data_IF_274853183141
#
_entry.id   IF_274853183141
#
_cell.length_a   1.000
_cell.length_b   1.000
_cell.length_c   1.000
_cell.angle_alpha   90.00
_cell.angle_beta   90.00
_cell.angle_gamma   90.00
#
_symmetry.space_group_name_H-M   'P 1'
#
loop_
_entity.id
_entity.type
_entity.pdbx_description
1 polymer ?
#
# COMPACT_ATOMS: atom_id res chain seq x y z
N UNK A 1 -6.61 22.07 -1.43
CA UNK A 1 -7.12 21.42 -3.44
C UNK A 1 -6.86 20.25 -2.82
N UNK A 2 -8.41 20.16 -3.48
CA UNK A 2 -8.20 18.33 -3.71
C UNK A 2 -7.62 18.45 -5.29
N UNK A 3 -6.67 17.62 -5.53
CA UNK A 3 -6.21 17.17 -7.01
C UNK A 3 -7.24 16.51 -7.91
N UNK A 4 -7.31 16.73 -9.01
CA UNK A 4 -8.38 15.53 -10.14
C UNK A 4 -7.87 14.00 -10.03
N UNK A 5 -7.09 13.77 -9.26
CA UNK A 5 -6.72 12.06 -9.05
C UNK A 5 -7.32 12.06 -7.57
N UNK A 6 -7.76 12.64 -6.85
CA UNK A 6 -8.57 12.32 -5.82
C UNK A 6 -9.88 12.49 -5.87
N UNK A 7 -10.03 13.24 -6.77
CA UNK A 7 -11.69 13.45 -6.99
C UNK A 7 -12.15 12.10 -8.35
N UNK A 8 -10.92 11.06 -8.81
CA UNK A 8 -11.06 9.98 -9.53
C UNK A 8 -11.57 9.12 -8.31
N UNK A 9 -10.52 8.89 -7.15
CA UNK A 9 -10.71 7.75 -6.40
C UNK A 9 -12.33 7.68 -5.81
N UNK A 10 -12.56 9.25 -5.32
CA UNK A 10 -13.65 9.37 -4.66
C UNK A 10 -14.95 8.80 -5.35
N UNK A 11 -14.77 9.40 -6.89
CA UNK A 11 -15.64 8.79 -8.02
C UNK A 11 -16.10 7.17 -8.02
N UNK A 12 -14.93 6.32 -8.27
CA UNK A 12 -14.59 5.33 -7.90
C UNK A 12 -14.96 4.32 -6.89
N UNK A 13 -14.34 4.76 -5.61
CA UNK A 13 -15.14 4.66 -4.77
C UNK A 13 -17.08 4.47 -4.44
N UNK A 14 -17.24 5.73 -5.12
CA UNK A 14 -18.87 5.50 -5.16
C UNK A 14 -19.24 4.65 -5.62
N UNK A 15 -19.09 4.71 -6.88
CA UNK A 15 -19.27 3.31 -7.92
C UNK A 15 -19.11 2.08 -7.19
N UNK A 16 -17.81 1.89 -7.10
CA UNK A 16 -17.73 0.14 -6.12
C UNK A 16 -18.40 0.16 -5.22
N UNK A 17 -19.00 1.24 -4.45
CA UNK A 17 -19.94 0.91 -3.19
C UNK A 17 -21.44 0.53 -3.94
N UNK A 18 -21.63 1.32 -5.15
CA UNK A 18 -22.77 0.92 -6.22
C UNK A 18 -23.20 -0.26 -6.18
N UNK A 19 -21.95 -0.92 -6.84
CA UNK A 19 -21.83 -2.55 -7.25
C UNK A 19 -21.52 -2.96 -6.37
N UNK A 20 -20.86 -3.24 -5.27
CA UNK A 20 -20.44 -4.20 -4.53
C UNK A 20 -20.75 -4.47 -3.04
N UNK A 21 -21.75 -3.05 -2.91
CA UNK A 21 -21.99 -2.71 -1.50
C UNK A 21 -21.00 -2.28 -0.95
N UNK A 22 -20.68 -2.37 0.83
CA UNK A 22 -19.80 -1.66 1.54
C UNK A 22 -18.41 -2.69 1.54
N UNK A 23 -17.44 -2.02 1.37
CA UNK A 23 -16.37 -2.46 0.95
C UNK A 23 -15.62 -2.80 2.09
N UNK A 24 -15.18 -4.16 2.38
CA UNK A 24 -14.81 -4.90 3.67
C UNK A 24 -13.24 -5.39 3.70
N UNK A 25 -12.71 -5.32 2.57
CA UNK A 25 -11.64 -5.51 2.56
C UNK A 25 -10.74 -4.65 1.19
N UNK A 26 -9.69 -4.01 1.24
CA UNK A 26 -8.85 -2.95 0.31
C UNK A 26 -7.64 -3.23 0.23
N UNK A 27 -6.89 -4.46 -1.00
CA UNK A 27 -5.55 -4.63 -1.41
C UNK A 27 -5.05 -3.19 -2.01
N UNK A 28 -4.11 -2.70 -1.49
CA UNK A 28 -3.46 -1.25 -2.12
C UNK A 28 -2.09 -2.26 -3.12
N UNK A 29 -2.41 -2.18 -4.13
CA UNK A 29 -1.41 -2.25 -5.14
C UNK A 29 -0.96 -1.60 -6.13
N UNK A 30 0.07 -0.75 -5.70
CA UNK A 30 0.66 0.09 -6.91
C UNK A 30 1.84 -0.31 -7.10
N UNK A 31 1.75 -0.87 -8.47
CA UNK A 31 2.77 -1.63 -9.73
C UNK A 31 3.16 -0.41 -9.98
N UNK A 32 4.63 0.32 -9.77
CA UNK A 32 5.61 0.84 -10.82
C UNK A 32 6.46 0.35 -11.56
N UNK A 33 6.52 0.47 -12.88
CA UNK A 33 7.76 0.08 -13.79
C UNK A 33 8.70 0.93 -13.45
N UNK A 34 9.67 0.72 -12.85
CA UNK A 34 10.66 1.98 -13.08
C UNK A 34 12.61 1.41 -13.38
N UNK A 35 12.58 0.62 -14.00
CA UNK A 35 14.39 0.28 -14.29
C UNK A 35 14.94 1.52 -15.01
N UNK A 36 15.19 3.15 -14.49
CA UNK A 36 16.16 3.74 -14.62
C UNK A 36 16.95 4.77 -13.39
N UNK A 37 18.29 4.66 -13.66
CA UNK A 37 18.74 5.40 -12.79
C UNK A 37 18.94 6.66 -12.07
N UNK A 38 19.46 6.73 -10.80
CA UNK A 38 18.96 8.33 -10.60
C UNK A 38 19.51 9.43 -11.20
N UNK A 39 20.42 9.43 -12.43
CA UNK A 39 20.77 10.21 -12.98
C UNK A 39 19.64 10.75 -14.71
N UNK A 40 18.65 9.76 -14.89
CA UNK A 40 17.78 9.80 -15.97
C UNK A 40 16.70 10.18 -15.77
N UNK A 41 16.12 11.01 -14.44
CA UNK A 41 14.75 11.32 -13.75
C UNK A 41 14.84 13.11 -13.93
N UNK A 42 13.75 12.90 -14.79
CA UNK A 42 12.49 14.43 -14.68
C UNK A 42 11.69 14.30 -13.34
N UNK A 43 11.92 15.26 -12.55
CA UNK A 43 11.37 15.44 -11.23
C UNK A 43 9.87 15.34 -11.09
N UNK A 44 9.01 15.61 -12.80
CA UNK A 44 7.71 14.97 -12.86
C UNK A 44 7.42 13.54 -12.64
N UNK A 45 8.57 12.41 -12.90
CA UNK A 45 8.34 10.93 -12.73
C UNK A 45 8.45 11.03 -11.31
N UNK A 46 9.07 11.25 -10.55
CA UNK A 46 9.65 11.40 -9.12
C UNK A 46 8.20 11.75 -8.24
N UNK A 47 7.71 12.71 -8.90
CA UNK A 47 6.49 13.19 -8.13
C UNK A 47 5.58 12.39 -8.26
N UNK A 48 5.17 11.72 -9.53
CA UNK A 48 3.93 10.86 -10.15
C UNK A 48 4.29 9.10 -9.40
N UNK A 49 5.32 9.31 -9.17
CA UNK A 49 6.30 7.86 -8.18
C UNK A 49 4.99 7.78 -6.52
N UNK A 50 5.48 9.09 -6.09
CA UNK A 50 4.98 9.02 -5.05
C UNK A 50 3.33 9.54 -4.71
N UNK A 51 3.03 9.98 -5.47
CA UNK A 51 1.67 10.19 -6.07
C UNK A 51 1.11 8.84 -6.28
N UNK A 52 1.10 8.55 -7.04
CA UNK A 52 0.70 6.52 -6.91
C UNK A 52 1.26 5.79 -6.32
N UNK A 53 1.97 6.11 -5.43
CA UNK A 53 2.59 4.86 -4.29
C UNK A 53 1.88 5.47 -3.00
N UNK A 54 1.63 6.60 -2.88
CA UNK A 54 2.35 7.28 -1.19
C UNK A 54 0.38 7.62 -1.13
N UNK A 55 0.51 9.00 -1.94
CA UNK A 55 -0.52 9.89 -1.59
C UNK A 55 -1.86 8.92 -2.06
N UNK A 56 -2.02 7.92 -3.05
CA UNK A 56 -2.98 7.45 -3.22
C UNK A 56 -3.60 6.46 -2.12
N UNK A 57 -2.91 6.33 -1.15
CA UNK A 57 -2.94 5.58 -0.03
C UNK A 57 -3.63 6.60 1.20
N UNK A 58 -3.34 7.83 0.82
CA UNK A 58 -4.31 8.70 2.16
C UNK A 58 -5.62 8.98 1.33
N UNK A 59 -5.74 8.94 -0.22
CA UNK A 59 -7.43 9.06 -1.06
C UNK A 59 -7.72 8.05 -0.79
N UNK A 60 -7.34 6.72 -0.71
CA UNK A 60 -8.59 5.28 -0.55
C UNK A 60 -8.34 5.79 0.85
N UNK A 61 -8.05 5.68 1.98
CA UNK A 61 -8.24 5.33 3.37
C UNK A 61 -9.31 6.56 3.93
N UNK A 62 -9.41 7.99 3.02
CA UNK A 62 -10.49 8.83 3.54
C UNK A 62 -11.12 8.15 3.21
N UNK A 63 -11.59 7.23 2.20
CA UNK A 63 -12.72 7.07 1.17
C UNK A 63 -13.65 5.50 1.58
N UNK A 64 -12.01 4.54 2.38
CA UNK A 64 -12.61 3.42 2.15
C UNK A 64 -12.49 2.85 3.95
N UNK A 65 -11.51 3.55 4.75
CA UNK A 65 -11.29 3.41 6.07
C UNK A 65 -12.35 3.61 7.29
N UNK A 66 -12.64 4.81 6.72
CA UNK A 66 -13.93 5.67 7.13
C UNK A 66 -15.19 4.56 7.53
N UNK A 67 -15.70 4.33 6.40
CA UNK A 67 -16.83 2.98 6.35
C UNK A 67 -16.70 2.20 7.46
N UNK A 68 -15.43 1.35 6.98
CA UNK A 68 -14.37 0.15 7.66
C UNK A 68 -14.97 0.62 9.54
N UNK A 69 -14.40 1.72 10.21
CA UNK A 69 -14.40 1.60 11.27
C UNK A 69 -15.20 1.95 11.86
N UNK A 70 -16.64 2.61 11.29
CA UNK A 70 -18.23 3.13 12.11
C UNK A 70 -18.75 1.39 11.41
N UNK A 71 -18.78 0.79 10.75
CA UNK A 71 -19.55 -1.10 10.70
C UNK A 71 -18.38 -1.84 11.23
N UNK A 72 -17.33 -1.18 12.07
CA UNK A 72 -16.07 -2.40 13.13
C UNK A 72 -15.89 -3.58 11.92
N UNK A 73 -15.84 -3.55 10.71
CA UNK A 73 -15.48 -4.70 9.63
C UNK A 73 -14.54 -3.88 8.36
N UNK A 74 -13.61 -4.70 8.83
CA UNK A 74 -12.46 -3.88 8.18
C UNK A 74 -11.00 -4.91 7.60
N UNK A 75 -10.82 -4.57 6.47
CA UNK A 75 -8.87 -5.40 6.25
C UNK A 75 -8.19 -4.72 5.38
N UNK A 76 -7.38 -3.92 5.69
CA UNK A 76 -5.94 -2.89 4.96
C UNK A 76 -4.92 -3.67 4.46
N UNK A 77 -4.99 -3.98 3.30
CA UNK A 77 -3.89 -4.79 2.49
C UNK A 77 -2.82 -3.74 1.67
N UNK A 78 -1.49 -3.36 2.53
CA UNK A 78 -0.41 -3.14 1.80
C UNK A 78 0.14 -4.08 1.14
N UNK A 79 0.34 -3.82 0.00
CA UNK A 79 1.27 -4.35 -0.87
C UNK A 79 2.97 -3.59 -1.38
N UNK A 80 3.96 -4.11 -0.64
CA UNK A 80 4.73 -3.50 -0.36
C UNK A 80 6.58 -3.90 -1.64
N UNK A 81 7.32 -3.42 -1.52
CA UNK A 81 8.39 -4.69 -2.22
C UNK A 81 9.76 -4.95 -1.09
N UNK A 82 10.38 -5.45 -1.13
CA UNK A 82 11.63 -5.50 -0.16
C UNK A 82 12.27 -4.00 -0.50
N UNK A 83 12.07 -3.46 -1.96
CA UNK A 83 12.60 -2.46 -1.97
C UNK A 83 12.21 -0.93 -0.94
N UNK A 84 11.24 -1.56 -0.13
CA UNK A 84 10.57 -0.71 1.09
C UNK A 84 11.38 -1.35 2.39
N UNK A 85 12.06 -2.00 2.37
CA UNK A 85 13.21 -2.70 3.59
C UNK A 85 15.05 -2.40 2.89
N UNK A 86 15.21 -2.53 1.72
CA UNK A 86 16.61 -2.33 1.58
C UNK A 86 16.24 -1.61 0.21
N UNK A 87 17.48 -0.32 0.12
CA UNK A 87 18.25 0.40 -0.63
C UNK A 87 18.70 -0.40 -2.45
N UNK A 88 17.75 0.04 -3.44
CA UNK A 88 18.73 -1.08 -4.37
C UNK A 88 19.32 0.56 -5.48
N UNK A 89 20.62 -0.30 -6.05
CA UNK A 89 21.40 0.99 -6.82
C UNK A 89 20.32 1.20 -8.03
N UNK A 90 20.62 2.16 -8.58
CA UNK A 90 19.23 2.75 -9.67
C UNK A 90 17.88 3.13 -9.14
N UNK A 91 17.16 2.64 -8.36
CA UNK A 91 15.76 2.77 -7.88
C UNK A 91 15.57 3.35 -7.16
N UNK A 92 16.36 4.78 -6.50
CA UNK A 92 15.88 6.10 -5.37
C UNK A 92 15.03 6.38 -5.28
N UNK A 93 13.80 6.71 -6.08
CA UNK A 93 12.74 7.10 -5.56
C UNK A 93 11.33 5.70 -5.35
N UNK A 94 11.66 4.70 -6.12
CA UNK A 94 11.18 3.73 -5.90
C UNK A 94 11.20 3.11 -4.53
N UNK A 95 12.43 2.99 -4.22
CA UNK A 95 13.00 2.84 -2.49
C UNK A 95 12.38 3.43 -1.73
N UNK A 96 12.45 5.09 -2.07
CA UNK A 96 12.38 6.15 -1.03
C UNK A 96 10.53 6.32 -1.45
N UNK A 97 9.76 5.94 -2.13
CA UNK A 97 8.06 5.35 -1.66
C UNK A 97 7.81 4.30 -1.09
N UNK A 98 8.66 3.03 -1.67
CA UNK A 98 8.32 1.56 -1.01
C UNK A 98 8.64 1.99 0.83
N UNK A 99 9.65 2.96 1.00
CA UNK A 99 9.98 3.27 2.48
C UNK A 99 8.91 3.97 3.63
N UNK A 100 8.43 4.87 2.78
CA UNK A 100 7.17 5.55 2.80
C UNK A 100 5.74 4.72 3.31
N UNK A 101 5.94 3.93 1.98
CA UNK A 101 4.46 2.65 2.39
C UNK A 101 4.76 2.15 3.38
N UNK A 102 6.06 1.38 3.43
CA UNK A 102 6.11 0.57 5.09
C UNK A 102 5.76 1.62 6.42
N UNK A 103 6.33 2.82 6.40
CA UNK A 103 6.06 3.42 7.41
C UNK A 103 4.77 4.65 7.91
N UNK A 104 4.21 4.32 6.47
CA UNK A 104 2.41 4.41 6.77
C UNK A 104 1.63 3.45 7.46
N UNK A 105 1.75 2.07 6.45
CA UNK A 105 1.38 0.61 7.00
C UNK A 105 1.82 0.47 8.65
N UNK A 106 2.62 0.50 8.86
CA UNK A 106 3.04 0.52 10.00
C UNK A 106 2.51 1.25 11.08
N UNK A 107 2.67 2.48 11.18
CA UNK A 107 2.06 3.80 11.33
C UNK A 107 0.29 3.33 11.24
N UNK A 108 -0.26 2.86 10.57
CA UNK A 108 -2.00 2.57 10.25
C UNK A 108 -1.97 1.97 11.32
N UNK A 109 -1.16 0.41 11.39
CA UNK A 109 -1.37 -0.94 12.29
C UNK A 109 -1.65 -0.31 13.33
N UNK A 110 -0.67 0.55 13.94
CA UNK A 110 -0.42 0.86 15.45
C UNK A 110 -1.73 1.74 15.39
N UNK A 111 -2.25 2.93 14.95
CA UNK A 111 -3.87 3.50 14.86
C UNK A 111 -4.76 2.88 15.31
N UNK A 112 -5.19 1.68 14.32
CA UNK A 112 -5.98 0.46 14.46
C UNK A 112 -6.15 -0.59 15.52
N UNK A 113 -4.81 -0.30 16.22
CA UNK A 113 -4.93 -1.52 17.09
C UNK A 113 -5.56 -2.23 18.21
N UNK A 114 -6.39 -1.10 18.56
CA UNK A 114 -7.83 -1.00 19.63
C UNK A 114 -9.12 -1.33 18.93
N UNK A 115 -8.92 -1.69 17.74
CA UNK A 115 -10.07 -1.71 16.77
C UNK A 115 -9.99 -3.30 16.23
N UNK A 116 -10.67 -4.22 17.19
CA UNK A 116 -10.10 -5.59 17.26
C UNK A 116 -11.03 -5.97 15.24
N UNK A 117 -11.70 -5.75 15.00
CA UNK A 117 -12.66 -6.08 13.78
C UNK A 117 -12.07 -5.39 12.62
N UNK A 118 -11.01 -4.56 12.39
CA UNK A 118 -10.30 -3.69 11.51
C UNK A 118 -9.24 -4.16 11.42
N UNK A 119 -8.61 -4.98 10.72
CA UNK A 119 -7.18 -5.42 10.40
C UNK A 119 -6.25 -4.72 9.33
N UNK A 120 -4.93 -4.53 9.65
CA UNK A 120 -4.06 -3.87 8.56
C UNK A 120 -2.87 -4.90 8.03
N UNK A 121 -2.48 -5.06 6.93
CA UNK A 121 -1.32 -6.27 6.42
C UNK A 121 -0.41 -5.41 5.92
N UNK A 122 0.95 -5.37 6.06
CA UNK A 122 1.50 -5.45 5.29
C UNK A 122 2.30 -6.10 4.55
N UNK A 123 2.70 -6.11 3.09
CA UNK A 123 3.23 -7.59 2.30
C UNK A 123 4.25 -7.02 1.63
N UNK A 124 5.39 -7.82 1.78
CA UNK A 124 6.47 -7.05 1.27
C UNK A 124 6.60 -8.71 -0.11
N UNK A 125 6.41 -7.35 -1.55
CA UNK A 125 7.12 -8.95 -3.00
C UNK A 125 8.10 -8.86 -3.59
N UNK A 126 8.78 -9.89 -3.36
CA UNK A 126 10.12 -9.74 -4.32
C UNK A 126 9.43 -10.10 -6.00
N UNK A 127 9.64 -8.91 -6.72
CA UNK A 127 9.56 -9.31 -7.73
C UNK A 127 10.60 -9.90 -8.80
N UNK A 128 12.08 -10.25 -8.54
CA UNK A 128 12.88 -10.92 -9.38
C UNK A 128 12.48 -12.64 -9.41
N UNK A 129 11.49 -12.70 -9.16
CA UNK A 129 11.26 -14.34 -9.11
C UNK A 129 9.75 -14.45 -10.39
N UNK A 130 8.98 -13.49 -10.58
CA UNK A 130 8.07 -13.30 -11.68
C UNK A 130 8.89 -13.53 -13.58
N UNK A 131 9.07 -14.40 -14.17
CA UNK A 131 8.95 -14.13 -15.25
C UNK A 131 7.82 -14.26 -15.86
N UNK A 132 7.93 -13.20 -17.24
CA UNK A 132 6.84 -13.23 -17.87
C UNK A 132 5.85 -14.38 -18.24
N UNK A 133 6.31 -15.63 -18.06
CA UNK A 133 6.12 -16.90 -18.19
C UNK A 133 4.97 -17.68 -17.54
N UNK A 134 4.95 -16.79 -16.24
CA UNK A 134 4.27 -17.39 -14.90
C UNK A 134 3.11 -17.76 -14.91
N UNK A 135 2.01 -18.39 -16.00
CA UNK A 135 1.05 -19.11 -16.27
C UNK A 135 0.90 -20.47 -15.45
N UNK A 136 0.97 -20.26 -13.82
CA UNK A 136 0.58 -21.76 -13.04
C UNK A 136 0.96 -21.43 -11.39
N UNK A 137 -0.16 -21.29 -10.35
CA UNK A 137 -0.17 -21.54 -8.95
C UNK A 137 1.32 -20.92 -8.75
N UNK A 138 1.21 -19.38 -8.54
CA UNK A 138 1.90 -18.45 -7.33
C UNK A 138 1.30 -18.78 -6.31
N UNK A 139 1.72 -19.93 -5.47
CA UNK A 139 2.01 -20.25 -3.72
C UNK A 139 3.06 -19.08 -3.44
N UNK A 140 2.43 -17.99 -2.93
CA UNK A 140 3.24 -17.25 -2.06
C UNK A 140 3.46 -17.71 -0.66
N UNK A 141 4.04 -18.07 0.21
CA UNK A 141 4.53 -18.31 1.35
C UNK A 141 5.29 -16.92 2.03
N UNK A 142 4.51 -16.18 2.45
CA UNK A 142 5.29 -14.88 3.34
C UNK A 142 5.45 -15.18 4.53
N UNK A 143 6.66 -14.85 5.11
CA UNK A 143 6.99 -15.30 6.54
C UNK A 143 6.27 -13.75 7.32
N UNK A 144 4.95 -13.76 8.04
CA UNK A 144 4.76 -12.93 8.50
C UNK A 144 5.69 -13.01 9.89
N UNK A 145 6.32 -11.56 10.05
CA UNK A 145 6.92 -10.57 11.09
C UNK A 145 5.66 -10.63 11.82
N UNK A 146 5.29 -11.31 12.61
CA UNK A 146 4.51 -11.02 14.15
C UNK A 146 5.20 -10.05 14.87
N UNK A 147 4.92 -8.17 14.80
CA UNK A 147 5.27 -7.75 16.22
C UNK A 147 4.87 -8.15 17.08
N UNK A 148 5.16 -8.91 18.07
CA UNK A 148 4.88 -9.63 19.03
C UNK A 148 4.98 -8.17 20.17
N UNK A 149 2.99 -7.58 19.93
CA UNK A 149 3.10 -6.72 21.00
C UNK A 149 3.33 -6.47 22.42
N UNK A 150 3.81 -7.83 23.07
CA UNK A 150 4.19 -7.78 24.71
C UNK A 150 5.57 -7.30 24.96
N UNK A 151 6.08 -6.51 24.36
CA UNK A 151 7.48 -6.04 25.01
C UNK A 151 7.49 -4.47 25.04
N UNK A 152 6.05 -3.74 25.27
CA UNK A 152 6.18 -2.47 25.71
C UNK A 152 5.26 -2.77 27.17
N UNK A 153 5.89 -3.29 28.43
CA UNK A 153 5.54 -2.98 29.67
C UNK A 153 7.22 -2.01 29.85
N UNK A 154 6.80 -0.79 30.02
CA UNK A 154 8.09 0.13 31.00
C UNK A 154 7.41 0.24 32.21
#
# INVERSE_FOLDING_TARGET
MRNALHECVRRVAERTRQEVGEVTMVIHCCGLSSPHALLDRSMQKVKQTFELSVLSHFWLLEEFLTPMLSSGRGHWVTLSSVAGLTGQPHHTSMAASQFAVQGLSEALAQQLWKKPNVHVTLVHIYPFLLSADLKSNIRLRTTIYMINHQQFQV
#
